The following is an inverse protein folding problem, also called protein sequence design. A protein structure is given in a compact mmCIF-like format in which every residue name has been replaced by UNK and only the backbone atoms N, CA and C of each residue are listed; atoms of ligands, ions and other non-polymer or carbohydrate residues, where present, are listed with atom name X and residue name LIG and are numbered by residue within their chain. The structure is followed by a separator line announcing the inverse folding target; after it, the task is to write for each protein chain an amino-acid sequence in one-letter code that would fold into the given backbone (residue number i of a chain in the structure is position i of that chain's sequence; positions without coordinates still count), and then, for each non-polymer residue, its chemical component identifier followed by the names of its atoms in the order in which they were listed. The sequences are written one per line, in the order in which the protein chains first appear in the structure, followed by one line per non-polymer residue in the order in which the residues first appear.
data_IF_806377968613
#
_entry.id   IF_806377968613
#
_cell.length_a   1.000
_cell.length_b   1.000
_cell.length_c   1.000
_cell.angle_alpha   90.00
_cell.angle_beta   90.00
_cell.angle_gamma   90.00
#
_symmetry.space_group_name_H-M   'P 1'
#
loop_
_entity.id
_entity.type
_entity.pdbx_description
1 polymer ?
#
# COMPACT_ATOMS: atom_id res chain seq x y z
N UNK A 1 -0.74 11.56 -9.15
CA UNK A 1 0.16 10.25 -8.62
C UNK A 1 0.54 9.67 -7.46
N UNK A 2 0.73 9.31 -6.53
CA UNK A 2 1.84 8.64 -5.65
C UNK A 2 2.93 8.94 -5.69
N UNK A 3 4.10 9.03 -5.83
CA UNK A 3 5.22 8.45 -5.82
C UNK A 3 5.88 8.08 -5.03
N UNK A 4 7.22 7.60 -5.04
CA UNK A 4 8.23 6.44 -3.49
C UNK A 4 7.58 7.73 -2.43
N UNK A 5 8.07 8.92 -2.24
CA UNK A 5 8.33 10.12 -1.14
C UNK A 5 6.41 9.83 -0.20
N UNK A 6 5.94 10.11 -1.12
CA UNK A 6 4.16 9.63 -0.79
C UNK A 6 3.66 8.13 0.06
N UNK A 7 4.20 7.46 -0.69
CA UNK A 7 4.60 6.11 -0.06
C UNK A 7 4.83 5.87 1.12
N UNK A 8 6.07 5.80 1.05
CA UNK A 8 6.98 5.98 2.15
C UNK A 8 6.37 6.75 3.53
N UNK A 9 5.75 8.16 3.15
CA UNK A 9 5.11 8.76 3.99
C UNK A 9 3.85 8.30 4.41
N UNK A 10 3.05 7.85 3.68
CA UNK A 10 2.09 6.49 3.84
C UNK A 10 2.20 5.38 4.82
N UNK A 11 3.77 4.88 4.42
CA UNK A 11 3.99 3.40 5.03
C UNK A 11 4.64 3.96 6.83
N UNK A 12 5.54 4.67 6.80
CA UNK A 12 5.86 5.51 7.96
C UNK A 12 4.59 6.40 9.11
N UNK A 13 3.91 6.63 8.40
CA UNK A 13 2.52 6.93 9.42
C UNK A 13 1.68 6.01 9.84
N UNK A 14 1.53 5.19 9.00
CA UNK A 14 0.94 3.63 9.13
C UNK A 14 1.42 2.97 10.18
N UNK A 15 2.85 2.66 9.88
CA UNK A 15 3.50 2.03 10.94
C UNK A 15 3.74 2.27 12.69
N UNK A 16 3.09 3.21 12.50
CA UNK A 16 3.07 4.15 14.38
C UNK A 16 2.02 3.34 14.99
N UNK A 17 0.63 3.66 13.93
CA UNK A 17 -0.77 3.43 14.22
C UNK A 17 -1.15 2.36 14.10
N UNK A 18 -1.09 1.50 13.39
CA UNK A 18 -1.85 0.08 12.86
C UNK A 18 -1.03 -0.85 13.25
N UNK A 19 0.34 -0.96 13.69
CA UNK A 19 0.92 -2.67 14.05
C UNK A 19 0.16 -3.05 15.51
N UNK A 20 0.20 -4.16 15.79
CA UNK A 20 -0.77 -4.38 16.78
C UNK A 20 -2.34 -4.77 16.61
N UNK A 21 -2.69 -3.50 15.87
CA UNK A 21 -3.99 -4.29 15.87
C UNK A 21 -5.15 -5.33 14.99
N UNK A 22 -5.92 -6.14 15.24
CA UNK A 22 -6.35 -7.15 15.20
C UNK A 22 -7.40 -6.32 14.01
N UNK A 23 -7.67 -7.01 13.19
CA UNK A 23 -8.96 -6.63 11.64
C UNK A 23 -10.05 -7.56 12.25
N UNK A 24 -11.29 -6.57 12.98
CA UNK A 24 -12.37 -7.39 12.98
C UNK A 24 -12.99 -7.57 11.44
N UNK A 25 -13.44 -6.60 10.61
CA UNK A 25 -13.93 -6.85 9.42
C UNK A 25 -13.03 -5.93 8.08
N UNK A 26 -13.83 -6.23 7.09
CA UNK A 26 -13.10 -5.74 5.53
C UNK A 26 -14.37 -5.45 5.28
N UNK A 27 -14.48 -4.40 4.48
CA UNK A 27 -15.78 -3.90 3.51
C UNK A 27 -15.57 -3.32 2.04
N UNK A 28 -15.99 -3.79 1.24
CA UNK A 28 -15.59 -2.91 0.09
C UNK A 28 -16.65 -2.59 -0.98
N UNK A 29 -16.61 -1.63 -1.86
CA UNK A 29 -17.88 -1.44 -2.61
C UNK A 29 -17.16 -1.54 -4.22
N UNK A 30 -16.13 -1.86 -4.52
CA UNK A 30 -15.73 -1.72 -5.43
C UNK A 30 -14.44 -3.28 -5.61
N UNK A 31 -15.25 -4.43 -6.68
CA UNK A 31 -14.24 -5.31 -6.01
C UNK A 31 -12.76 -5.50 -6.68
N UNK A 32 -12.12 -4.34 -7.76
CA UNK A 32 -11.15 -4.57 -8.33
C UNK A 32 -10.26 -4.05 -7.25
N UNK A 33 -10.77 -2.76 -6.47
CA UNK A 33 -10.06 -2.34 -5.38
C UNK A 33 -9.83 -3.36 -4.36
N UNK A 34 -10.26 -4.31 -3.81
CA UNK A 34 -10.10 -5.48 -3.05
C UNK A 34 -10.35 -7.07 -3.99
N UNK A 35 -9.72 -7.00 -4.87
CA UNK A 35 -9.75 -8.38 -5.69
C UNK A 35 -9.58 -9.35 -4.84
N UNK A 36 -9.89 -10.12 -3.81
CA UNK A 36 -9.57 -11.50 -2.92
C UNK A 36 -10.78 -12.60 -2.66
N UNK A 37 -10.17 -13.26 -2.59
CA UNK A 37 -11.34 -14.31 -2.09
C UNK A 37 -11.77 -14.38 -0.69
N UNK A 38 -13.38 -13.86 -0.65
CA UNK A 38 -14.03 -14.22 0.89
C UNK A 38 -13.68 -15.31 2.02
N UNK A 39 -12.94 -16.58 1.63
CA UNK A 39 -12.86 -17.46 2.26
C UNK A 39 -11.56 -17.23 2.29
N UNK A 40 -10.53 -16.48 1.45
CA UNK A 40 -9.17 -16.43 2.23
C UNK A 40 -9.15 -15.21 3.13
N UNK A 41 -9.71 -13.91 2.65
CA UNK A 41 -9.95 -12.86 3.42
C UNK A 41 -10.56 -13.47 5.09
N UNK A 42 -11.34 -14.20 5.39
CA UNK A 42 -12.10 -14.95 6.39
C UNK A 42 -11.19 -15.42 7.45
N UNK A 43 -10.29 -16.11 6.96
CA UNK A 43 -9.16 -17.50 7.28
C UNK A 43 -7.96 -16.25 7.93
N UNK A 44 -7.34 -15.81 6.72
CA UNK A 44 -6.13 -15.13 6.96
C UNK A 44 -5.78 -13.45 7.04
N UNK A 45 -6.72 -12.80 6.95
CA UNK A 45 -6.90 -11.71 7.27
C UNK A 45 -8.05 -11.17 8.53
N UNK A 46 -9.03 -11.64 8.67
CA UNK A 46 -9.96 -11.34 10.15
C UNK A 46 -9.53 -12.12 11.44
N UNK A 47 -9.41 -11.50 12.39
CA UNK A 47 -8.71 -11.78 13.67
C UNK A 47 -7.34 -12.12 13.52
N UNK A 48 -6.44 -11.35 12.44
CA UNK A 48 -5.04 -11.79 12.50
C UNK A 48 -4.38 -10.00 12.87
N UNK A 49 -3.46 -9.84 13.53
CA UNK A 49 -2.96 -8.76 13.30
C UNK A 49 -1.93 -8.39 12.74
N UNK A 50 -2.19 -6.79 12.33
CA UNK A 50 -1.32 -6.32 11.82
C UNK A 50 0.07 -6.08 12.54
N UNK A 51 1.06 -6.84 11.97
CA UNK A 51 2.88 -7.09 12.23
C UNK A 51 3.98 -6.21 11.90
N UNK A 52 3.80 -5.90 10.53
CA UNK A 52 4.91 -4.76 10.05
C UNK A 52 4.15 -4.24 9.01
N UNK A 53 4.84 -3.01 8.78
CA UNK A 53 4.21 -2.14 7.53
C UNK A 53 5.48 -1.50 6.90
N UNK A 54 5.45 -2.18 5.51
CA UNK A 54 7.10 -2.24 5.09
C UNK A 54 6.26 -1.76 3.24
N UNK A 55 7.16 -1.03 2.55
CA UNK A 55 6.99 -0.85 1.43
C UNK A 55 8.16 -1.35 0.24
N UNK A 56 7.90 -1.56 -0.74
CA UNK A 56 8.77 -2.34 -2.02
C UNK A 56 8.37 -0.86 -3.32
N UNK A 57 8.97 -0.04 -3.50
CA UNK A 57 8.85 0.75 -4.70
C UNK A 57 7.64 1.66 -4.75
N UNK A 58 6.55 1.42 -5.12
CA UNK A 58 4.87 2.13 -5.02
C UNK A 58 4.22 1.58 -4.02
N UNK A 59 4.83 -0.09 -3.87
CA UNK A 59 3.43 -0.67 -3.12
C UNK A 59 3.79 -0.68 -1.46
N UNK A 60 2.84 -0.59 -0.92
CA UNK A 60 2.90 -1.00 0.65
C UNK A 60 2.59 -2.49 0.69
N UNK A 61 2.96 -2.95 1.72
CA UNK A 61 3.12 -4.84 2.70
C UNK A 61 3.06 -4.70 3.86
N UNK A 62 1.57 -4.97 3.83
CA UNK A 62 1.03 -4.35 5.20
C UNK A 62 0.48 -6.25 5.63
N UNK A 63 2.23 -6.44 6.56
CA UNK A 63 2.27 -7.51 7.15
C UNK A 63 1.05 -8.12 8.30
N UNK A 64 0.49 -9.46 8.04
CA UNK A 64 -0.28 -9.97 9.38
C UNK A 64 -0.06 -11.46 9.75
N UNK A 65 -0.37 -11.59 11.14
CA UNK A 65 0.12 -12.64 11.75
C UNK A 65 -0.21 -13.87 11.57
N UNK A 66 -0.84 -13.93 10.31
CA UNK A 66 -1.16 -15.48 9.66
C UNK A 66 -0.33 -15.75 8.29
N UNK A 67 0.80 -14.77 8.49
CA UNK A 67 1.56 -14.71 7.41
C UNK A 67 1.23 -14.60 6.41
N UNK A 68 0.27 -13.69 6.29
CA UNK A 68 -0.19 -12.78 4.80
C UNK A 68 0.42 -11.38 4.81
N UNK A 69 -0.02 -11.06 3.80
CA UNK A 69 0.38 -9.52 3.05
C UNK A 69 -1.04 -9.07 2.46
N UNK A 70 -1.34 -8.06 3.58
CA UNK A 70 -2.39 -7.06 2.59
C UNK A 70 -1.64 -6.10 1.70
N UNK A 71 -1.04 -6.57 0.47
CA UNK A 71 -0.48 -5.66 -0.38
C UNK A 71 -0.99 -4.79 -1.16
N UNK A 72 -0.71 -3.42 -1.03
CA UNK A 72 -1.37 -2.17 -1.47
C UNK A 72 -1.05 -1.44 -1.88
N UNK A 73 -1.47 -1.00 -3.34
CA UNK A 73 -0.85 -0.07 -4.82
C UNK A 73 -1.94 0.94 -5.03
N UNK A 74 -1.44 2.14 -4.22
CA UNK A 74 -2.19 3.50 -4.35
C UNK A 74 -2.65 4.06 -5.99
N UNK A 75 -1.57 3.79 -6.80
CA UNK A 75 -1.81 3.98 -8.15
C UNK A 75 -2.14 5.48 -8.58
N UNK A 76 -3.04 6.40 -8.93
CA UNK A 76 -3.09 7.66 -9.45
C UNK A 76 -3.76 8.67 -8.61
N UNK A 77 -5.13 8.01 -7.52
CA UNK A 77 -5.36 8.68 -6.50
C UNK A 77 -5.82 8.27 -5.38
N UNK A 78 -4.85 7.08 -5.10
CA UNK A 78 -5.20 5.96 -3.80
C UNK A 78 -4.43 6.78 -2.85
N UNK A 79 -4.98 6.90 -1.71
CA UNK A 79 -4.90 7.36 -0.36
C UNK A 79 -5.50 6.15 0.93
N UNK A 80 -4.55 6.22 1.96
CA UNK A 80 -4.73 5.47 3.00
C UNK A 80 -5.21 6.97 4.60
N UNK A 81 -6.53 6.61 5.25
CA UNK A 81 -6.65 7.05 6.30
C UNK A 81 -6.90 6.31 7.16
N UNK A 82 -5.85 6.65 8.42
CA UNK A 82 -6.49 6.08 9.92
C UNK A 82 -7.14 7.01 10.61
N UNK A 83 -8.62 6.50 11.35
CA UNK A 83 -9.25 7.10 11.96
C UNK A 83 -9.30 6.23 13.25
N UNK A 84 -9.08 6.60 14.60
CA UNK A 84 -8.54 6.21 15.91
C UNK A 84 -8.74 7.61 16.94
N UNK A 85 -7.96 7.10 17.76
CA UNK A 85 -8.06 8.01 19.26
C UNK A 85 -7.02 9.51 18.09
N UNK A 86 -5.87 9.13 17.16
CA UNK A 86 -5.70 9.73 16.33
C UNK A 86 -6.04 9.78 14.92
N UNK A 87 -5.74 10.58 13.91
CA UNK A 87 -6.22 10.80 13.15
C UNK A 87 -5.06 10.90 11.92
N UNK A 88 -4.83 10.23 11.02
CA UNK A 88 -3.80 10.32 10.23
C UNK A 88 -4.03 9.70 8.86
N UNK A 89 -3.54 10.54 7.58
CA UNK A 89 -4.01 10.06 6.50
C UNK A 89 -2.85 10.90 5.24
N UNK A 90 -2.60 10.26 4.24
CA UNK A 90 -1.54 10.42 2.78
C UNK A 90 -2.30 9.56 1.94
N UNK A 91 -0.79 9.69 0.89
CA UNK A 91 -1.39 9.69 -0.55
C UNK A 91 -1.77 10.62 -1.48
N UNK A 92 -2.64 10.23 -2.40
CA UNK A 92 -3.08 11.83 -3.20
C UNK A 92 -3.98 12.35 -2.46
N UNK A 93 -3.15 14.13 -2.70
CA UNK A 93 -4.07 15.03 -1.53
C UNK A 93 -5.47 15.43 -2.16
N UNK A 94 -6.49 15.32 -1.23
CA UNK A 94 -7.49 16.05 -1.75
C UNK A 94 -8.77 15.86 -0.36
N UNK A 95 -9.61 16.38 -0.20
CA UNK A 95 -10.29 16.73 1.28
C UNK A 95 -10.62 15.41 1.55
N UNK A 96 -10.62 13.98 1.29
CA UNK A 96 -11.06 12.61 2.01
C UNK A 96 -9.56 12.56 2.84
N UNK A 97 -8.84 13.23 2.66
CA UNK A 97 -7.33 13.60 3.46
C UNK A 97 -7.95 13.49 4.97
N UNK A 98 -9.45 15.10 5.27
CA UNK A 98 -9.19 15.62 6.17
C UNK A 98 -10.84 15.57 6.77
N UNK A 99 -11.54 15.08 5.87
CA UNK A 99 -13.21 15.11 5.61
C UNK A 99 -13.85 13.79 6.31
N UNK A 100 -15.21 13.65 6.75
CA UNK A 100 -15.52 12.70 7.01
C UNK A 100 -15.46 11.37 6.01
N UNK A 101 -15.58 10.07 6.84
CA UNK A 101 -15.14 8.76 6.11
C UNK A 101 -16.06 7.84 6.75
N UNK A 102 -16.60 6.67 5.84
CA UNK A 102 -16.57 6.57 4.47
C UNK A 102 -17.23 7.71 3.74
N UNK A 103 -16.47 8.01 2.65
CA UNK A 103 -16.95 9.17 1.65
C UNK A 103 -17.24 8.50 0.02
N UNK A 104 -17.42 9.02 -1.18
CA UNK A 104 -17.75 8.68 -2.24
C UNK A 104 -16.68 8.07 -3.05
N UNK A 105 -15.65 8.19 -2.40
CA UNK A 105 -14.14 7.75 -2.44
C UNK A 105 -13.61 6.61 -1.81
N UNK A 106 -14.10 6.43 -1.22
CA UNK A 106 -13.70 4.93 0.00
C UNK A 106 -13.97 3.39 -0.87
N UNK A 107 -13.04 2.94 -1.01
CA UNK A 107 -12.74 1.43 -1.81
C UNK A 107 -12.73 0.39 -0.69
N UNK A 108 -12.31 0.72 0.20
CA UNK A 108 -12.43 -0.45 1.26
C UNK A 108 -11.64 0.23 2.41
N UNK A 109 -12.90 -0.71 3.39
CA UNK A 109 -13.08 -0.24 4.72
C UNK A 109 -12.34 -1.45 6.00
N UNK A 110 -11.19 -1.07 6.56
CA UNK A 110 -11.10 -1.65 7.42
C UNK A 110 -11.29 -1.56 8.59
N UNK A 111 -12.00 -2.18 9.63
CA UNK A 111 -12.20 -2.17 11.19
C UNK A 111 -11.39 -2.85 11.78
N UNK A 112 -10.98 -2.55 12.92
CA UNK A 112 -9.86 -2.71 13.91
C UNK A 112 -11.06 -2.88 15.34
N UNK A 113 -10.20 -4.28 16.28
CA UNK A 113 -11.49 -5.00 17.49
C UNK A 113 -11.13 -3.29 18.12
N UNK A 114 -10.39 -2.83 18.20
CA UNK A 114 -10.42 -1.41 19.39
C UNK A 114 -11.46 -0.50 18.91
N UNK A 115 -12.30 -0.39 17.73
CA UNK A 115 -13.13 0.50 17.01
C UNK A 115 -12.37 1.45 15.95
N UNK A 116 -11.02 1.52 15.89
CA UNK A 116 -10.51 2.16 14.97
C UNK A 116 -10.48 1.83 13.42
N UNK A 117 -10.56 2.77 12.23
CA UNK A 117 -10.73 2.30 11.10
C UNK A 117 -9.63 2.67 10.35
N UNK A 118 -9.17 1.90 9.53
CA UNK A 118 -8.40 2.05 7.69
C UNK A 118 -9.45 2.25 6.91
N UNK A 119 -9.01 3.53 6.08
CA UNK A 119 -9.72 3.82 4.73
C UNK A 119 -9.11 3.61 3.56
N UNK A 120 -9.25 3.11 2.93
CA UNK A 120 -8.74 2.95 1.70
C UNK A 120 -9.69 3.78 0.15
N UNK A 121 -8.82 4.79 0.23
CA UNK A 121 -9.94 6.07 -0.78
C UNK A 121 -9.29 6.08 -1.89
N UNK A 122 -10.06 5.82 -3.22
CA UNK A 122 -9.68 6.03 -4.51
C UNK A 122 -10.74 6.88 -5.52
N UNK A 123 -10.60 7.64 -5.85
CA UNK A 123 -11.55 8.16 -6.62
C UNK A 123 -11.61 7.44 -8.11
N UNK A 124 -10.61 7.47 -8.84
CA UNK A 124 -10.15 6.61 -10.15
C UNK A 124 -10.59 5.44 -10.00
N UNK A 125 -10.75 4.34 -8.76
CA UNK A 125 -10.86 3.38 -8.86
C UNK A 125 -10.04 2.47 -9.54
N UNK A 126 -8.55 2.57 -9.56
CA UNK A 126 -7.34 1.79 -10.00
C UNK A 126 -6.18 1.74 -8.87
N UNK A 127 -6.32 2.27 -7.72
CA UNK A 127 -6.08 1.09 -6.61
C UNK A 127 -6.70 -0.05 -6.30
N UNK A 128 -5.93 -0.69 -5.62
CA UNK A 128 -5.66 -1.98 -5.00
C UNK A 128 -5.27 -2.33 -3.82
N UNK A 129 -6.42 -3.56 -3.10
CA UNK A 129 -5.41 -4.18 -2.05
C UNK A 129 -5.66 -5.44 -2.35
N UNK A 130 -4.42 -6.48 -2.25
CA UNK A 130 -4.68 -7.86 -2.77
C UNK A 130 -3.97 -8.77 -1.67
N UNK A 131 -4.36 -9.93 -0.90
CA UNK A 131 -4.24 -10.32 0.28
C UNK A 131 -3.52 -11.86 -0.33
N UNK A 132 -2.37 -11.80 -0.26
CA UNK A 132 -1.27 -12.72 -0.89
C UNK A 132 -0.62 -13.47 0.68
N UNK A 133 -0.15 -14.67 0.26
CA UNK A 133 1.02 -15.24 1.24
C UNK A 133 1.89 -14.65 1.19
N UNK A 134 3.14 -14.33 2.53
CA UNK A 134 4.48 -13.40 1.92
C UNK A 134 4.99 -14.35 1.53
N UNK A 135 5.72 -15.40 1.49
CA UNK A 135 6.00 -16.41 0.04
C UNK A 135 5.98 -15.75 -1.32
N UNK A 136 4.41 -15.37 -1.87
CA UNK A 136 4.09 -15.02 -2.48
C UNK A 136 4.44 -13.77 -3.42
N UNK A 137 4.67 -12.91 -2.48
CA UNK A 137 4.51 -10.79 -2.96
C UNK A 137 5.49 -11.02 -3.47
N UNK A 138 7.08 -11.52 -3.81
CA UNK A 138 7.77 -11.21 -4.68
C UNK A 138 7.86 -11.17 -5.81
N UNK A 139 6.81 -13.42 -6.33
CA UNK A 139 6.35 -13.75 -7.90
C UNK A 139 5.33 -12.82 -7.94
N UNK A 140 4.79 -12.02 -7.64
CA UNK A 140 3.40 -10.73 -7.73
C UNK A 140 3.89 -9.91 -9.37
N UNK A 141 3.43 -10.45 -10.71
CA UNK A 141 4.04 -9.93 -11.31
C UNK A 141 3.83 -8.26 -11.85
N UNK A 142 3.57 -7.46 -10.87
CA UNK A 142 4.01 -6.08 -10.71
C UNK A 142 5.67 -6.47 -9.61
N UNK A 143 5.61 -6.41 -8.83
CA UNK A 143 6.73 -7.21 -8.03
C UNK A 143 8.10 -7.39 -8.31
N UNK A 144 7.98 -8.48 -9.73
CA UNK A 144 9.06 -8.92 -10.50
C UNK A 144 9.60 -7.48 -11.54
N UNK A 145 9.02 -6.69 -11.38
CA UNK A 145 9.58 -5.67 -12.87
C UNK A 145 10.04 -5.07 -12.17
N UNK A 146 9.80 -4.46 -10.88
CA UNK A 146 10.65 -3.25 -9.87
C UNK A 146 12.17 -3.49 -9.53
N UNK A 147 13.09 -2.76 -9.66
CA UNK A 147 14.07 -2.20 -9.76
C UNK A 147 14.49 -2.44 -8.49
N UNK A 148 15.65 -2.17 -8.10
CA UNK A 148 16.15 -2.09 -6.63
C UNK A 148 15.77 -0.86 -6.22
N UNK A 149 15.47 -0.78 -5.06
CA UNK A 149 15.14 -0.11 -3.66
C UNK A 149 15.85 0.88 -3.82
N UNK A 150 15.69 2.64 -4.01
CA UNK A 150 16.92 3.61 -3.75
C UNK A 150 16.94 4.19 -2.34
N UNK A 151 16.21 3.57 -1.29
CA UNK A 151 16.62 4.14 -0.50
C UNK A 151 17.56 2.35 0.20
N UNK A 152 17.79 1.71 0.17
CA UNK A 152 18.67 0.32 0.49
C UNK A 152 20.11 0.65 -0.03
N UNK A 153 20.61 0.64 1.23
CA UNK A 153 22.52 0.87 1.39
C UNK A 153 22.96 0.04 0.08
N UNK A 154 22.19 -1.12 -0.70
CA UNK A 154 23.28 -1.81 -1.64
C UNK A 154 23.02 -1.02 -3.18
N UNK A 155 21.99 0.38 -2.99
CA UNK A 155 21.77 0.77 -4.14
C UNK A 155 22.79 1.90 -4.36
N UNK A 156 23.90 1.45 -4.15
CA UNK A 156 25.07 2.35 -5.24
C UNK A 156 25.50 2.97 -6.38
N UNK A 157 25.72 4.03 -6.26
CA UNK A 157 26.21 4.68 -7.58
C UNK A 157 26.47 3.78 -8.63
N UNK A 158 27.44 3.21 -8.38
CA UNK A 158 27.76 2.20 -9.40
C UNK A 158 26.52 1.34 -10.08
N UNK A 159 25.62 1.01 -9.21
CA UNK A 159 24.15 0.59 -9.69
C UNK A 159 23.34 1.46 -10.61
N UNK A 160 23.18 2.63 -9.84
CA UNK A 160 22.02 3.41 -10.83
C UNK A 160 23.30 4.01 -12.29
N UNK A 161 24.58 3.90 -12.03
CA UNK A 161 24.71 4.14 -13.16
C UNK A 161 24.51 2.88 -14.21
N UNK A 162 25.17 1.91 -13.98
CA UNK A 162 24.85 0.91 -15.04
C UNK A 162 23.35 0.95 -15.13
N UNK A 163 22.27 0.96 -14.60
CA UNK A 163 20.62 1.05 -14.99
C UNK A 163 20.40 2.32 -16.02
N UNK A 164 21.06 3.73 -15.67
CA UNK A 164 20.78 4.57 -16.67
C UNK A 164 21.64 4.44 -17.80
N UNK A 165 22.57 3.66 -18.07
CA UNK A 165 23.08 3.57 -19.09
C UNK A 165 22.58 2.35 -20.18
N UNK A 166 21.38 1.59 -19.74
CA UNK A 166 20.65 0.41 -20.19
C UNK A 166 19.36 1.18 -20.86
N UNK A 167 18.67 3.04 -20.78
CA UNK A 167 17.86 3.49 -20.66
C UNK A 167 18.44 4.82 -21.63
N UNK A 168 19.20 4.37 -22.50
CA UNK A 168 20.01 5.64 -23.57
C UNK A 168 19.14 6.37 -24.47
N UNK A 169 18.25 5.89 -24.72
CA UNK A 169 16.73 6.15 -25.85
C UNK A 169 15.54 6.75 -25.15
N UNK A 170 15.82 6.97 -23.54
CA UNK A 170 14.63 7.52 -22.70
C UNK A 170 15.37 9.03 -22.38
N UNK A 171 14.31 9.97 -21.70
CA UNK A 171 14.99 11.27 -21.63
C UNK A 171 15.26 10.92 -19.94
N UNK A 172 16.12 11.85 -19.12
CA UNK A 172 16.25 11.60 -17.61
C UNK A 172 15.25 11.14 -16.81
N UNK A 173 14.24 12.33 -17.03
CA UNK A 173 12.92 12.44 -15.78
C UNK A 173 12.56 10.66 -16.17
N UNK A 174 12.12 10.61 -17.57
CA UNK A 174 11.38 9.06 -17.96
C UNK A 174 12.41 7.72 -17.24
N UNK A 175 13.32 7.82 -17.19
CA UNK A 175 14.56 6.76 -16.72
C UNK A 175 14.51 6.84 -15.16
N UNK A 176 14.34 7.85 -14.23
CA UNK A 176 14.34 7.72 -13.02
C UNK A 176 13.02 7.82 -12.21
N UNK A 177 12.02 8.04 -13.23
CA UNK A 177 10.49 7.32 -12.35
C UNK A 177 10.12 6.26 -13.25
N UNK A 178 11.03 5.42 -13.49
CA UNK A 178 10.71 4.27 -13.71
C UNK A 178 11.21 3.25 -12.73
N UNK A 179 10.38 2.05 -12.77
CA UNK A 179 10.12 1.38 -11.30
C UNK A 179 11.29 -0.06 -12.03
#
# INVERSE_FOLDING_TARGET
MPELPEVETVRSGLEKLVIGKEIELITHDWEKSFPNDTALVSEFALKHTITAVKRRAKVLLIELSSRYTLMTHLKMTGQLVFVGIERFGAGHPNESLIGHLPDKSTRVTIDFTDGSKLYFNDQRKFGWMKLLPNQLVEEEPFMQKVGPEPLDLAFTDEVFANRKKKKKNTSIKAALLDQ
#
